data_IF_485533656876
#
_entry.id   IF_485533656876
#
_cell.length_a   1.000
_cell.length_b   1.000
_cell.length_c   1.000
_cell.angle_alpha   90.00
_cell.angle_beta   90.00
_cell.angle_gamma   90.00
#
_symmetry.space_group_name_H-M   'P 1'
#
loop_
_entity.id
_entity.type
_entity.pdbx_description
1 polymer ?
#
# COMPACT_ATOMS: atom_id res chain seq x y z
N UNK A 1 -66.75 -13.53 -38.45
CA UNK A 1 -66.74 -12.47 -38.55
C UNK A 1 -65.33 -11.97 -38.61
N UNK A 2 -64.94 -11.66 -40.06
CA UNK A 2 -63.62 -11.02 -40.30
C UNK A 2 -63.06 -9.71 -40.30
N UNK A 3 -62.35 -9.74 -38.89
CA UNK A 3 -61.69 -7.88 -38.74
C UNK A 3 -60.79 -7.42 -39.62
N UNK A 4 -61.44 -6.30 -40.37
CA UNK A 4 -60.70 -5.58 -41.17
C UNK A 4 -59.91 -4.19 -40.01
N UNK A 5 -58.51 -4.48 -40.78
CA UNK A 5 -57.56 -3.03 -40.53
C UNK A 5 -58.49 -1.64 -40.20
N UNK A 6 -59.36 -1.58 -41.07
CA UNK A 6 -60.25 -0.08 -40.69
C UNK A 6 -60.88 0.14 -39.85
N UNK A 7 -61.36 -0.92 -38.91
CA UNK A 7 -62.20 -1.21 -38.02
C UNK A 7 -61.27 -0.65 -36.60
N UNK A 8 -60.37 -1.05 -36.78
CA UNK A 8 -59.04 -1.40 -35.77
C UNK A 8 -58.56 0.29 -35.47
N UNK A 9 -58.38 1.40 -36.56
CA UNK A 9 -58.02 2.42 -36.71
C UNK A 9 -58.91 3.43 -36.00
N UNK A 10 -60.09 2.99 -36.41
CA UNK A 10 -61.50 4.18 -35.92
C UNK A 10 -61.68 3.54 -34.54
N UNK A 11 -61.30 2.74 -33.75
CA UNK A 11 -61.74 2.58 -32.14
C UNK A 11 -60.23 3.11 -31.05
N UNK A 12 -59.18 3.57 -32.02
CA UNK A 12 -58.18 4.31 -31.43
C UNK A 12 -57.91 5.82 -31.50
N UNK A 13 -58.98 6.37 -32.04
CA UNK A 13 -59.29 8.00 -32.29
C UNK A 13 -59.95 8.72 -31.83
N UNK A 14 -60.89 7.92 -30.54
CA UNK A 14 -61.69 8.30 -29.88
C UNK A 14 -61.66 8.24 -28.44
N UNK A 15 -60.30 8.73 -28.01
CA UNK A 15 -59.99 8.56 -26.19
C UNK A 15 -59.04 9.62 -25.73
N UNK A 16 -59.39 10.77 -26.55
CA UNK A 16 -58.44 11.82 -25.39
C UNK A 16 -59.25 12.41 -24.12
N UNK A 17 -59.44 11.49 -23.21
CA UNK A 17 -59.97 12.03 -22.01
C UNK A 17 -58.54 12.29 -20.84
N UNK A 18 -58.43 13.30 -20.75
CA UNK A 18 -57.36 13.69 -19.70
C UNK A 18 -57.59 13.04 -18.18
N UNK A 19 -56.60 12.33 -18.40
CA UNK A 19 -56.11 10.95 -17.40
C UNK A 19 -54.60 12.04 -17.18
N UNK A 20 -54.73 13.00 -16.10
CA UNK A 20 -53.51 13.31 -15.49
C UNK A 20 -52.71 12.31 -15.36
N UNK A 21 -51.59 12.38 -15.84
CA UNK A 21 -50.22 11.29 -15.33
C UNK A 21 -49.77 11.54 -13.97
N UNK A 22 -50.71 10.72 -12.99
CA UNK A 22 -49.87 11.50 -11.52
C UNK A 22 -48.61 12.25 -11.60
N UNK A 23 -47.91 13.64 -11.96
CA UNK A 23 -46.57 13.96 -11.44
C UNK A 23 -45.67 13.19 -10.56
N UNK A 24 -45.01 12.53 -11.23
CA UNK A 24 -43.97 11.45 -10.46
C UNK A 24 -43.47 12.65 -9.45
N UNK A 25 -43.65 13.27 -8.52
CA UNK A 25 -42.84 13.80 -7.88
C UNK A 25 -41.58 13.61 -7.72
N UNK A 26 -40.92 14.36 -8.42
CA UNK A 26 -39.67 14.11 -8.60
C UNK A 26 -38.72 14.47 -7.92
N UNK A 27 -38.52 13.82 -6.57
CA UNK A 27 -37.85 13.85 -5.07
C UNK A 27 -36.35 13.43 -4.98
N UNK A 28 -35.34 14.45 -6.10
CA UNK A 28 -34.15 14.33 -5.67
C UNK A 28 -33.61 15.73 -5.71
N UNK A 29 -34.29 16.45 -5.15
CA UNK A 29 -33.29 17.90 -5.12
C UNK A 29 -31.85 17.87 -4.20
N UNK A 30 -32.53 16.57 -3.04
CA UNK A 30 -31.24 16.58 -2.02
C UNK A 30 -29.95 16.54 -2.47
N UNK A 31 -28.32 16.87 -1.75
CA UNK A 31 -27.43 16.69 -2.23
C UNK A 31 -27.30 15.13 -1.73
N UNK A 32 -26.20 14.21 -2.30
CA UNK A 32 -25.34 13.30 -1.87
C UNK A 32 -24.49 13.46 -0.93
N UNK A 33 -24.57 13.29 0.42
CA UNK A 33 -24.13 13.56 1.26
C UNK A 33 -23.03 12.14 1.39
N UNK A 34 -21.90 12.05 1.14
CA UNK A 34 -20.93 11.31 0.88
C UNK A 34 -19.44 11.26 1.87
N UNK A 35 -19.51 10.59 2.79
CA UNK A 35 -18.61 9.94 3.56
C UNK A 35 -17.61 9.45 3.39
N UNK A 36 -16.26 9.89 3.43
CA UNK A 36 -14.48 9.21 3.27
C UNK A 36 -14.39 9.29 4.63
N UNK A 37 -14.00 7.96 5.17
CA UNK A 37 -13.28 7.58 6.32
C UNK A 37 -12.04 6.91 5.63
N UNK A 38 -11.04 7.68 6.21
CA UNK A 38 -9.61 7.78 5.69
C UNK A 38 -8.85 7.78 6.34
N UNK A 39 -7.32 7.69 6.66
CA UNK A 39 -6.11 8.05 7.24
C UNK A 39 -4.96 9.16 6.42
N UNK A 40 -5.36 10.53 8.05
CA UNK A 40 -4.55 11.51 7.95
C UNK A 40 -3.48 11.31 8.15
N UNK A 41 -3.18 10.76 9.58
CA UNK A 41 -2.65 10.76 10.56
C UNK A 41 -1.55 9.28 10.88
N UNK A 42 -1.14 9.12 10.84
CA UNK A 42 -0.19 7.67 11.60
C UNK A 42 0.59 7.13 9.97
N UNK A 43 0.77 5.63 10.13
CA UNK A 43 1.95 5.00 9.21
C UNK A 43 1.01 4.61 8.38
N UNK A 44 -0.58 5.45 7.69
CA UNK A 44 -1.03 4.85 6.60
C UNK A 44 -1.36 6.10 6.24
N UNK A 45 -0.99 7.19 6.83
CA UNK A 45 -1.35 8.29 6.47
C UNK A 45 -1.02 8.70 4.71
N UNK A 46 0.03 8.01 4.50
CA UNK A 46 0.17 8.72 2.62
C UNK A 46 -0.65 7.92 1.95
N UNK A 47 -1.17 6.78 2.05
CA UNK A 47 -2.51 5.91 1.14
C UNK A 47 -3.92 6.88 1.81
N UNK A 48 -4.28 7.13 2.86
CA UNK A 48 -4.90 7.62 2.81
C UNK A 48 -5.28 9.26 2.78
N UNK A 49 -4.31 10.20 2.47
CA UNK A 49 -4.33 11.46 1.78
C UNK A 49 -4.18 10.98 0.32
N UNK A 50 -4.34 10.00 -0.42
CA UNK A 50 -4.06 9.55 -1.77
C UNK A 50 -5.30 9.36 -2.10
N UNK A 51 -5.80 8.27 -1.24
CA UNK A 51 -7.55 7.94 -1.21
C UNK A 51 -8.71 8.87 -1.25
N UNK A 52 -7.58 10.57 -0.43
CA UNK A 52 -8.95 11.96 -0.73
C UNK A 52 -8.30 12.25 -1.64
N UNK A 53 -7.23 12.80 -2.18
CA UNK A 53 -6.48 13.32 -3.22
C UNK A 53 -7.48 13.09 -4.80
N UNK A 54 -7.53 11.30 -4.76
CA UNK A 54 -7.87 10.42 -5.89
C UNK A 54 -9.81 10.86 -5.62
N UNK A 55 -10.54 11.16 -4.73
CA UNK A 55 -11.67 11.41 -4.59
C UNK A 55 -12.24 12.77 -4.77
N UNK A 56 -11.74 13.50 -4.26
CA UNK A 56 -11.76 14.89 -4.37
C UNK A 56 -11.24 15.32 -6.02
N UNK A 57 -10.18 14.89 -6.85
CA UNK A 57 -10.02 14.75 -8.24
C UNK A 57 -11.07 14.58 -9.14
N UNK A 58 -11.71 13.20 -8.73
CA UNK A 58 -12.69 12.10 -9.32
C UNK A 58 -14.28 13.41 -9.35
N UNK A 59 -14.56 14.13 -8.15
CA UNK A 59 -15.84 14.89 -8.25
C UNK A 59 -15.46 16.15 -8.65
N UNK A 60 -14.15 16.67 -8.53
CA UNK A 60 -13.84 18.26 -10.00
C UNK A 60 -14.03 18.13 -10.71
N UNK A 61 -13.53 16.82 -11.28
CA UNK A 61 -14.26 16.69 -12.96
C UNK A 61 -15.31 16.41 -13.26
N UNK A 62 -16.20 16.28 -12.56
CA UNK A 62 -17.40 15.74 -12.52
C UNK A 62 -18.66 16.74 -12.30
N UNK A 63 -17.33 18.07 -11.73
CA UNK A 63 -18.74 19.61 -11.30
C UNK A 63 -19.15 19.17 -9.79
N UNK A 64 -18.58 18.06 -9.12
CA UNK A 64 -19.09 17.64 -7.83
C UNK A 64 -20.60 16.79 -7.76
N UNK A 65 -20.67 16.21 -8.98
CA UNK A 65 -22.03 15.83 -9.36
C UNK A 65 -21.83 14.23 -9.22
N UNK A 66 -23.06 13.44 -9.00
CA UNK A 66 -23.43 12.03 -8.65
C UNK A 66 -24.53 11.51 -9.56
N UNK A 67 -24.93 11.31 -10.36
CA UNK A 67 -25.88 10.19 -10.78
C UNK A 67 -26.97 11.79 -10.68
N UNK A 68 -26.57 13.14 -11.30
CA UNK A 68 -27.35 14.18 -11.30
C UNK A 68 -27.51 15.08 -10.24
N UNK A 69 -27.25 14.75 -9.20
CA UNK A 69 -26.99 15.51 -7.61
C UNK A 69 -25.94 16.09 -7.17
N UNK A 70 -25.81 16.90 -6.79
CA UNK A 70 -24.34 17.76 -6.30
C UNK A 70 -24.33 16.53 -4.85
N UNK A 71 -22.63 16.37 -4.97
CA UNK A 71 -22.27 15.90 -3.66
C UNK A 71 -21.58 16.76 -2.47
N UNK A 72 -22.15 16.43 -1.71
CA UNK A 72 -20.93 17.00 -0.37
C UNK A 72 -20.70 16.04 0.42
N UNK A 73 -19.04 16.50 0.22
CA UNK A 73 -18.11 14.97 1.35
C UNK A 73 -18.04 15.73 2.33
N UNK A 74 -18.14 14.55 3.34
CA UNK A 74 -17.39 14.85 4.87
C UNK A 74 -16.54 13.46 4.96
N UNK A 75 -14.96 14.22 5.39
CA UNK A 75 -13.72 13.60 5.77
C UNK A 75 -14.33 13.32 6.86
N UNK A 76 -13.94 11.84 7.31
CA UNK A 76 -13.35 11.60 8.95
C UNK A 76 -11.78 10.95 8.59
N UNK A 77 -10.77 11.67 10.10
CA UNK A 77 -9.37 10.65 9.86
C UNK A 77 -10.13 9.89 11.11
N UNK A 78 -9.46 8.55 10.66
CA UNK A 78 -9.06 7.28 11.61
C UNK A 78 -8.08 7.33 12.32
N UNK A 79 -6.81 8.02 12.00
CA UNK A 79 -5.56 7.82 12.12
C UNK A 79 -5.01 5.97 12.49
N UNK A 80 -5.83 5.63 11.30
CA UNK A 80 -5.21 4.00 10.98
C UNK A 80 -6.22 3.12 12.12
N UNK A 81 -6.66 3.78 13.26
CA UNK A 81 -6.83 2.62 14.57
C UNK A 81 -8.27 2.63 14.54
N UNK A 82 -7.90 1.28 14.77
CA UNK A 82 -9.72 0.32 14.48
C UNK A 82 -10.86 0.99 15.42
N UNK A 83 -10.45 1.30 16.77
CA UNK A 83 -11.64 2.38 17.45
C UNK A 83 -11.85 3.87 17.16
N UNK A 84 -11.11 4.06 16.52
CA UNK A 84 -11.31 5.54 15.93
C UNK A 84 -12.27 5.57 14.70
N UNK A 85 -11.65 4.55 14.19
CA UNK A 85 -12.53 4.17 12.95
C UNK A 85 -13.77 3.71 12.91
N UNK A 86 -14.94 3.46 14.19
CA UNK A 86 -16.17 3.20 14.75
C UNK A 86 -16.46 4.31 15.24
N UNK A 87 -15.98 4.92 16.14
CA UNK A 87 -16.33 6.44 16.34
C UNK A 87 -16.19 7.29 15.25
N UNK A 88 -15.69 7.44 14.60
CA UNK A 88 -15.75 8.45 13.81
C UNK A 88 -16.43 7.45 12.19
N UNK A 89 -17.06 6.61 11.99
CA UNK A 89 -18.14 6.25 11.47
C UNK A 89 -19.73 7.11 11.88
N UNK A 90 -19.42 6.65 13.20
CA UNK A 90 -20.90 7.00 13.85
C UNK A 90 -21.28 8.73 13.75
N UNK A 91 -20.17 8.89 14.01
CA UNK A 91 -19.75 10.30 13.62
C UNK A 91 -20.46 11.10 12.31
N UNK A 92 -20.28 10.14 11.14
CA UNK A 92 -20.34 10.64 10.01
C UNK A 92 -21.92 9.90 9.85
N UNK A 93 -22.62 8.97 10.14
CA UNK A 93 -23.87 8.24 10.25
C UNK A 93 -25.04 9.70 10.83
N UNK A 94 -24.62 9.67 12.36
CA UNK A 94 -25.36 10.08 13.07
C UNK A 94 -25.76 11.90 13.07
N UNK A 95 -24.00 12.59 12.73
CA UNK A 95 -24.09 14.19 12.89
C UNK A 95 -24.05 14.84 11.69
N UNK A 96 -23.05 13.67 10.70
CA UNK A 96 -23.55 14.32 9.19
C UNK A 96 -24.17 13.77 8.16
N UNK A 97 -25.05 12.92 8.96
CA UNK A 97 -26.12 12.08 8.11
C UNK A 97 -25.72 11.80 6.65
N UNK A 98 -24.49 10.60 6.36
CA UNK A 98 -23.91 10.20 5.19
C UNK A 98 -25.04 9.38 4.58
N UNK A 99 -24.80 9.76 3.55
CA UNK A 99 -26.11 8.16 2.25
C UNK A 99 -25.19 7.24 2.50
N UNK A 100 -23.71 7.36 1.71
CA UNK A 100 -22.74 6.57 1.44
C UNK A 100 -21.60 7.03 2.15
N UNK A 101 -21.04 5.54 2.43
CA UNK A 101 -19.32 5.77 3.21
C UNK A 101 -18.42 5.31 1.97
N UNK A 102 -17.11 6.18 1.40
CA UNK A 102 -16.20 5.73 1.02
C UNK A 102 -14.77 5.20 1.66
N UNK A 103 -14.48 4.14 2.04
CA UNK A 103 -12.81 3.80 2.70
C UNK A 103 -14.10 2.72 3.83
N UNK A 104 -13.31 2.29 5.16
CA UNK A 104 -12.13 2.17 5.66
C UNK A 104 -11.20 2.49 4.83
N UNK A 105 -10.09 2.67 4.94
CA UNK A 105 -8.36 2.04 4.23
C UNK A 105 -7.84 1.11 4.72
N UNK A 106 -7.67 0.72 6.00
CA UNK A 106 -7.05 -0.37 6.65
C UNK A 106 -8.07 -1.53 6.87
N UNK A 107 -7.71 -2.53 6.62
CA UNK A 107 -8.23 -3.94 6.78
C UNK A 107 -8.51 -3.87 8.24
N UNK A 108 -8.12 -3.72 9.44
CA UNK A 108 -8.75 -3.96 10.95
C UNK A 108 -9.44 -2.62 11.24
N UNK A 109 -9.75 -1.57 10.29
CA UNK A 109 -10.95 -0.10 10.26
C UNK A 109 -12.05 -1.10 10.12
N UNK A 110 -12.14 -1.79 8.80
CA UNK A 110 -13.41 -2.34 8.26
C UNK A 110 -13.89 -3.47 8.97
N UNK A 111 -13.04 -4.25 9.53
CA UNK A 111 -13.64 -5.39 10.66
C UNK A 111 -14.27 -4.10 11.91
N UNK A 112 -13.74 -3.54 12.36
CA UNK A 112 -13.92 -2.92 13.32
C UNK A 112 -15.25 -2.00 12.99
N UNK A 113 -15.71 -1.48 12.35
CA UNK A 113 -16.79 -0.83 11.50
C UNK A 113 -18.27 -2.00 10.93
N UNK A 114 -17.83 -2.97 10.70
CA UNK A 114 -18.90 -4.10 9.87
C UNK A 114 -20.13 -4.11 10.71
N UNK A 115 -20.03 -4.23 12.32
CA UNK A 115 -21.06 -4.50 12.53
C UNK A 115 -22.13 -3.43 12.51
N UNK A 116 -21.73 -2.26 12.73
CA UNK A 116 -22.33 -0.38 12.42
C UNK A 116 -22.41 -0.61 11.13
N UNK A 117 -22.05 -0.69 10.26
CA UNK A 117 -22.10 -0.85 8.57
C UNK A 117 -23.73 -1.53 8.74
N UNK A 118 -23.42 -2.52 8.68
CA UNK A 118 -24.50 -4.02 9.18
C UNK A 118 -26.09 -3.32 9.48
N UNK A 119 -25.68 -2.52 10.78
CA UNK A 119 -26.94 -2.26 11.58
C UNK A 119 -27.40 -1.06 10.65
N UNK A 120 -26.92 -0.04 10.28
CA UNK A 120 -27.31 0.96 9.78
C UNK A 120 -27.48 0.40 8.23
N UNK A 121 -27.32 -0.17 7.80
CA UNK A 121 -27.69 -0.57 6.12
C UNK A 121 -26.57 0.28 5.69
N UNK A 122 -25.63 0.81 5.67
CA UNK A 122 -24.74 1.87 5.48
C UNK A 122 -24.68 1.52 3.95
N UNK A 123 -24.58 1.85 2.72
CA UNK A 123 -23.54 1.49 1.33
C UNK A 123 -22.27 2.03 1.67
N UNK A 124 -21.48 1.15 1.24
CA UNK A 124 -19.99 1.31 1.83
C UNK A 124 -19.12 0.28 0.81
N UNK A 125 -18.49 1.71 0.48
CA UNK A 125 -17.25 1.04 -0.91
C UNK A 125 -15.84 1.53 -0.42
N UNK A 126 -15.48 0.03 0.03
CA UNK A 126 -13.66 0.19 0.60
C UNK A 126 -12.63 -0.07 -0.34
N UNK A 127 -11.61 0.18 -0.03
CA UNK A 127 -10.22 -0.13 -0.90
C UNK A 127 -9.32 -1.23 0.44
N UNK A 128 -10.22 -1.40 2.02
CA UNK A 128 -9.69 -1.88 3.03
C UNK A 128 -9.45 -3.79 2.42
N UNK A 129 -8.76 -4.49 2.81
CA UNK A 129 -8.42 -5.47 1.90
C UNK A 129 -9.07 -6.47 3.24
N UNK A 130 -9.21 -6.58 4.28
CA UNK A 130 -9.79 -7.64 5.73
C UNK A 130 -11.11 -8.92 4.84
N UNK A 131 -10.45 -9.82 4.57
CA UNK A 131 -10.85 -11.07 3.89
C UNK A 131 -12.59 -11.12 3.99
N UNK A 132 -12.85 -11.09 5.38
CA UNK A 132 -14.21 -11.62 6.00
C UNK A 132 -15.49 -10.59 5.48
N UNK A 133 -14.72 -9.18 4.81
CA UNK A 133 -16.05 -8.21 4.67
C UNK A 133 -16.90 -9.05 3.44
N UNK A 134 -16.14 -9.81 2.73
CA UNK A 134 -16.72 -10.10 1.32
C UNK A 134 -16.38 -12.05 1.23
N UNK A 135 -16.08 -12.97 2.68
CA UNK A 135 -15.58 -14.06 2.65
C UNK A 135 -16.26 -15.26 3.43
N UNK A 136 -15.55 -14.58 4.91
CA UNK A 136 -16.75 -15.57 6.08
C UNK A 136 -18.11 -15.49 6.16
N UNK A 137 -17.89 -13.65 6.06
CA UNK A 137 -18.71 -12.71 7.25
C UNK A 137 -18.99 -11.85 6.31
N UNK A 138 -19.56 -11.98 4.91
CA UNK A 138 -19.87 -10.98 3.59
C UNK A 138 -21.00 -10.37 4.85
N UNK A 139 -20.97 -8.98 4.62
CA UNK A 139 -21.69 -7.97 4.80
C UNK A 139 -22.09 -7.25 2.96
N UNK A 140 -23.70 -7.25 3.43
CA UNK A 140 -24.49 -6.88 1.86
C UNK A 140 -24.44 -5.32 1.60
N UNK A 141 -24.05 -4.67 2.75
CA UNK A 141 -23.81 -3.37 2.59
C UNK A 141 -22.28 -2.83 2.07
N UNK A 142 -21.41 -3.60 2.49
CA UNK A 142 -20.13 -3.31 1.86
C UNK A 142 -19.39 -3.78 0.44
N UNK A 143 -19.33 -2.60 -0.30
CA UNK A 143 -18.52 -3.29 -1.51
C UNK A 143 -16.75 -3.19 -1.41
N UNK A 144 -16.11 -3.97 -1.89
CA UNK A 144 -14.86 -3.79 -2.92
C UNK A 144 -14.32 -3.31 -3.56
N UNK A 145 -13.87 -2.54 -3.80
CA UNK A 145 -13.33 -2.20 -5.23
C UNK A 145 -11.52 -2.50 -5.36
N UNK A 146 -11.26 -3.28 -4.56
CA UNK A 146 -9.85 -3.51 -4.88
C UNK A 146 -10.06 -5.63 -4.13
N UNK A 147 -8.77 -6.11 -4.15
CA UNK A 147 -7.94 -7.27 -3.99
C UNK A 147 -8.47 -7.90 -2.90
N UNK A 148 -8.65 -8.95 -1.98
CA UNK A 148 -8.49 -9.50 -0.75
C UNK A 148 -7.09 -9.41 -0.58
N UNK A 149 -6.47 -9.40 0.98
CA UNK A 149 -4.87 -9.23 1.57
C UNK A 149 -4.85 -10.76 1.16
N UNK A 150 -5.13 -11.96 1.36
CA UNK A 150 -4.54 -13.12 0.34
C UNK A 150 -4.55 -13.32 -0.95
N UNK A 151 -5.18 -12.55 -1.76
CA UNK A 151 -5.03 -12.96 -3.28
C UNK A 151 -3.87 -12.47 -4.09
N UNK A 152 -3.57 -11.30 -3.47
CA UNK A 152 -2.11 -10.94 -3.80
C UNK A 152 -0.63 -12.34 -3.39
N UNK A 153 -1.30 -12.61 -2.70
CA UNK A 153 0.32 -13.67 -2.20
C UNK A 153 -0.24 -14.72 -2.91
N UNK A 154 -0.96 -15.06 -3.15
CA UNK A 154 -1.37 -16.48 -4.10
C UNK A 154 -0.33 -16.78 -5.38
N UNK A 155 -0.41 -15.53 -5.94
CA UNK A 155 0.35 -16.06 -7.28
C UNK A 155 2.22 -15.95 -6.91
N UNK A 156 2.48 -15.31 -5.88
CA UNK A 156 3.73 -15.14 -5.67
C UNK A 156 4.11 -16.69 -4.64
N UNK A 157 3.35 -17.26 -3.94
CA UNK A 157 3.23 -18.67 -3.80
C UNK A 157 3.91 -19.78 -4.62
N UNK A 158 2.39 -19.88 -5.60
CA UNK A 158 2.96 -20.56 -6.78
C UNK A 158 3.89 -20.36 -7.69
N UNK A 159 4.53 -19.02 -7.65
CA UNK A 159 5.44 -18.54 -8.17
C UNK A 159 7.08 -19.19 -7.69
N UNK A 160 6.93 -19.23 -6.21
CA UNK A 160 7.83 -19.51 -5.42
C UNK A 160 8.21 -21.28 -5.61
N UNK A 161 7.08 -22.18 -5.16
CA UNK A 161 6.95 -23.50 -5.01
C UNK A 161 7.21 -23.51 -6.90
N UNK A 162 6.46 -23.65 -7.74
CA UNK A 162 6.38 -23.82 -9.05
C UNK A 162 7.60 -23.86 -10.03
N UNK A 163 7.97 -22.62 -9.82
CA UNK A 163 8.94 -21.94 -10.66
C UNK A 163 10.19 -21.72 -9.94
N UNK A 164 10.32 -21.48 -8.98
CA UNK A 164 11.50 -21.25 -7.86
C UNK A 164 12.14 -23.09 -7.68
N UNK A 165 11.29 -23.48 -7.27
CA UNK A 165 11.20 -24.99 -6.64
C UNK A 165 11.94 -24.94 -4.48
N UNK A 166 11.65 -23.44 -4.03
CA UNK A 166 11.55 -23.22 -3.05
C UNK A 166 10.82 -24.10 -2.25
N UNK A 167 11.53 -25.28 -1.22
CA UNK A 167 10.61 -25.99 -0.39
C UNK A 167 10.66 -25.35 1.07
N UNK A 168 11.54 -24.39 1.67
CA UNK A 168 11.45 -23.87 2.89
C UNK A 168 11.43 -22.83 3.05
N UNK A 169 10.02 -21.91 3.62
CA UNK A 169 10.42 -20.36 3.50
C UNK A 169 10.30 -19.87 4.98
N UNK A 170 11.22 -18.68 5.53
CA UNK A 170 10.55 -17.61 6.89
C UNK A 170 9.28 -16.96 5.59
N UNK A 171 8.44 -16.19 6.56
CA UNK A 171 7.58 -15.28 6.19
C UNK A 171 7.71 -14.09 7.94
N UNK A 172 7.62 -12.96 6.93
CA UNK A 172 7.98 -11.55 7.92
C UNK A 172 7.01 -10.56 7.40
N UNK A 173 5.79 -10.15 7.93
CA UNK A 173 4.76 -9.40 7.75
C UNK A 173 4.06 -8.44 8.94
N UNK A 174 3.74 -7.69 8.49
CA UNK A 174 3.37 -6.64 9.49
C UNK A 174 1.89 -7.14 10.79
N UNK A 175 2.11 -7.01 11.85
CA UNK A 175 1.45 -7.36 12.62
C UNK A 175 -0.09 -6.92 13.10
N UNK A 176 -0.82 -6.65 11.56
CA UNK A 176 -2.02 -5.74 11.30
C UNK A 176 -2.75 -7.16 10.57
N UNK A 177 -4.34 -7.14 10.75
CA UNK A 177 -5.16 -7.87 9.53
C UNK A 177 -4.55 -8.58 8.10
N UNK A 178 -4.44 -7.50 7.32
CA UNK A 178 -4.03 -7.32 6.06
C UNK A 178 -2.35 -8.13 6.08
N UNK A 179 -1.23 -7.84 6.93
CA UNK A 179 -0.12 -8.90 7.30
C UNK A 179 -0.59 -10.60 7.69
N UNK A 180 -1.57 -10.72 8.29
CA UNK A 180 -1.85 -12.20 8.61
C UNK A 180 -2.23 -12.55 7.61
N UNK A 181 -3.41 -12.27 7.08
CA UNK A 181 -4.25 -13.04 6.04
C UNK A 181 -3.33 -13.05 4.36
N UNK A 182 -2.39 -12.10 4.06
CA UNK A 182 -1.45 -12.41 3.47
C UNK A 182 -0.42 -13.85 3.13
N UNK A 183 -0.26 -13.38 4.85
CA UNK A 183 1.34 -14.54 5.33
C UNK A 183 -0.35 -15.84 5.00
N UNK A 184 -0.97 -15.87 5.78
CA UNK A 184 -2.25 -17.09 5.36
C UNK A 184 -2.45 -17.61 4.09
N UNK A 185 -2.40 -16.45 3.09
CA UNK A 185 -2.63 -16.93 1.91
C UNK A 185 -1.55 -17.57 0.90
N UNK A 186 -0.25 -16.88 1.31
CA UNK A 186 0.62 -16.97 1.06
C UNK A 186 1.14 -19.02 1.50
N UNK A 187 0.90 -19.00 2.63
CA UNK A 187 1.20 -20.60 2.84
C UNK A 187 0.39 -21.15 2.66
N UNK A 188 -1.06 -20.81 2.63
CA UNK A 188 -2.15 -22.22 2.09
C UNK A 188 -1.80 -22.59 0.44
N UNK A 189 -1.31 -21.77 -0.25
CA UNK A 189 -0.78 -22.22 -1.82
C UNK A 189 0.40 -22.61 -1.75
N UNK A 190 1.19 -22.34 -0.99
CA UNK A 190 3.05 -22.72 -0.88
C UNK A 190 2.63 -24.42 0.23
N UNK A 191 2.19 -24.30 0.88
CA UNK A 191 1.82 -25.73 1.80
C UNK A 191 1.05 -26.58 1.01
N UNK A 192 0.00 -26.63 0.46
CA UNK A 192 -1.10 -27.27 -1.10
C UNK A 192 -0.45 -27.94 -1.50
N UNK A 193 0.76 -27.02 -1.98
CA UNK A 193 1.91 -27.79 -3.28
C UNK A 193 3.30 -28.38 -3.04
N UNK A 194 3.65 -28.83 -1.55
CA UNK A 194 4.63 -29.31 -0.75
C UNK A 194 5.80 -28.19 -0.24
N UNK A 195 5.29 -27.33 -0.09
CA UNK A 195 6.30 -26.41 0.80
C UNK A 195 6.12 -26.54 2.36
N UNK A 196 6.74 -25.91 2.84
CA UNK A 196 6.90 -25.56 4.29
C UNK A 196 7.28 -24.01 4.35
N UNK A 197 6.06 -23.64 5.79
CA UNK A 197 6.98 -22.05 6.03
C UNK A 197 7.28 -22.55 7.36
N UNK A 198 8.68 -22.27 7.67
CA UNK A 198 9.52 -23.08 8.75
C UNK A 198 9.42 -22.05 9.75
N UNK A 199 8.98 -20.90 9.45
CA UNK A 199 9.46 -19.54 10.34
C UNK A 199 8.06 -18.55 9.65
N UNK A 200 7.90 -17.75 11.16
CA UNK A 200 6.35 -16.42 10.82
C UNK A 200 6.74 -15.86 12.02
N UNK A 201 7.06 -14.52 11.51
CA UNK A 201 7.60 -13.01 12.19
C UNK A 201 6.33 -12.43 11.84
N UNK A 202 5.55 -11.81 13.13
CA UNK A 202 4.75 -10.71 12.52
C UNK A 202 5.12 -9.58 13.79
N UNK A 203 6.20 -8.67 13.14
CA UNK A 203 6.82 -7.07 13.45
C UNK A 203 5.29 -6.10 13.75
N UNK A 204 5.15 -5.35 14.76
CA UNK A 204 4.65 -3.96 14.73
C UNK A 204 4.81 -3.40 13.51
N UNK A 205 3.69 -2.67 12.94
CA UNK A 205 3.43 -2.00 11.62
C UNK A 205 4.69 -0.48 11.82
N UNK A 206 5.02 -0.15 12.73
CA UNK A 206 5.71 0.97 13.53
C UNK A 206 7.00 0.47 14.14
N UNK A 207 7.63 -0.89 13.85
CA UNK A 207 8.72 -1.42 13.94
C UNK A 207 9.73 -0.22 13.55
N UNK A 208 11.00 0.07 14.09
CA UNK A 208 11.60 1.23 13.65
C UNK A 208 12.89 0.10 12.84
N UNK A 209 13.04 -1.10 12.82
CA UNK A 209 14.21 -1.63 12.21
C UNK A 209 13.53 -2.97 12.28
N UNK A 210 14.18 -3.82 11.27
CA UNK A 210 14.12 -5.19 11.05
C UNK A 210 15.06 -6.11 11.77
N UNK A 211 15.79 -5.67 11.86
CA UNK A 211 17.43 -5.94 12.60
C UNK A 211 17.65 -7.50 13.67
N UNK A 212 16.38 -6.95 14.54
CA UNK A 212 16.03 -7.86 15.52
C UNK A 212 15.25 -9.35 14.85
N UNK A 213 14.84 -9.27 13.88
CA UNK A 213 13.94 -10.00 13.60
C UNK A 213 14.61 -10.95 11.99
N UNK A 214 15.50 -10.58 11.49
CA UNK A 214 16.55 -10.54 10.95
C UNK A 214 17.27 -12.03 11.00
N UNK A 215 18.15 -11.24 12.34
CA UNK A 215 18.89 -12.35 13.48
C UNK A 215 18.10 -13.38 13.86
N UNK A 216 16.66 -13.62 13.55
CA UNK A 216 16.42 -14.52 13.98
C UNK A 216 15.61 -16.20 13.14
N UNK A 217 15.97 -15.10 11.85
CA UNK A 217 15.83 -16.15 10.74
C UNK A 217 16.85 -17.73 10.85
N UNK A 218 16.08 -19.15 10.60
CA UNK A 218 16.93 -20.09 10.52
C UNK A 218 18.15 -20.21 9.31
N UNK A 219 18.49 -21.24 9.85
CA UNK A 219 19.44 -21.02 8.47
C UNK A 219 19.31 -22.30 7.23
N UNK A 220 18.36 -22.69 7.68
CA UNK A 220 17.91 -24.32 6.74
C UNK A 220 16.71 -23.46 5.53
N UNK A 221 16.68 -22.21 5.65
CA UNK A 221 15.78 -21.25 4.48
C UNK A 221 15.89 -21.26 3.10
N UNK A 222 15.17 -21.28 2.39
CA UNK A 222 15.47 -21.11 0.88
C UNK A 222 15.68 -19.76 0.53
N UNK A 223 14.98 -18.84 1.11
CA UNK A 223 14.38 -17.71 0.94
C UNK A 223 13.81 -17.09 1.66
N UNK A 224 13.98 -15.80 2.38
CA UNK A 224 13.00 -14.76 2.66
C UNK A 224 12.44 -13.75 1.71
N UNK A 225 11.06 -13.37 1.92
CA UNK A 225 10.58 -12.35 0.90
C UNK A 225 10.99 -11.93 0.00
N UNK A 226 11.62 -11.57 -1.23
CA UNK A 226 12.85 -11.85 -2.08
C UNK A 226 13.25 -10.27 -3.53
N UNK A 227 12.68 -9.63 -3.06
CA UNK A 227 12.43 -8.69 -4.31
C UNK A 227 13.62 -9.00 -5.39
N UNK A 228 15.52 -9.17 -4.70
CA UNK A 228 16.22 -8.66 -5.53
C UNK A 228 16.75 -10.10 -6.13
N UNK A 229 15.63 -11.75 -5.70
CA UNK A 229 16.14 -12.65 -6.28
C UNK A 229 15.06 -12.94 -7.46
N UNK A 230 13.55 -12.51 -7.35
CA UNK A 230 12.63 -12.49 -8.35
C UNK A 230 13.04 -11.12 -9.62
N UNK A 231 13.29 -10.39 -9.12
CA UNK A 231 13.57 -9.07 -10.33
C UNK A 231 15.14 -9.84 -11.01
N UNK A 232 15.85 -10.36 -10.25
CA UNK A 232 17.05 -10.91 -11.34
C UNK A 232 16.74 -11.75 -11.86
N UNK A 233 15.99 -12.92 -11.87
CA UNK A 233 15.27 -13.75 -12.37
C UNK A 233 14.66 -13.82 -13.81
N UNK A 234 13.50 -12.55 -13.36
CA UNK A 234 12.57 -11.81 -14.50
C UNK A 234 13.46 -11.35 -15.35
N UNK A 235 14.42 -10.50 -15.15
CA UNK A 235 15.14 -9.62 -15.90
C UNK A 235 16.38 -10.66 -16.66
N UNK A 236 16.53 -11.92 -16.18
CA UNK A 236 17.40 -12.41 -16.74
C UNK A 236 16.43 -13.53 -17.83
N UNK A 237 14.87 -13.44 -17.47
CA UNK A 237 14.34 -14.18 -18.51
C UNK A 237 13.52 -13.36 -19.86
N UNK A 238 13.63 -11.73 -19.66
CA UNK A 238 14.01 -11.02 -20.60
C UNK A 238 14.75 -10.99 -22.07
N UNK A 239 13.81 -10.53 -23.03
CA UNK A 239 14.72 -10.05 -24.23
C UNK A 239 15.01 -9.18 -24.86
N UNK A 240 15.78 -8.18 -24.64
CA UNK A 240 17.36 -8.37 -24.28
C UNK A 240 17.31 -8.89 -22.73
N UNK A 241 18.26 -9.54 -22.45
CA UNK A 241 18.18 -9.77 -21.25
C UNK A 241 19.16 -8.24 -20.70
N UNK A 242 18.41 -7.31 -19.71
CA UNK A 242 18.83 -6.08 -19.45
C UNK A 242 18.55 -5.55 -17.93
N UNK A 243 18.99 -5.35 -17.34
CA UNK A 243 18.60 -4.45 -16.06
C UNK A 243 19.43 -3.99 -15.24
N UNK A 244 18.72 -2.98 -14.20
CA UNK A 244 18.92 -2.41 -12.72
C UNK A 244 18.04 -3.19 -11.41
N UNK A 245 19.06 -3.43 -10.47
CA UNK A 245 18.51 -4.00 -9.23
C UNK A 245 19.18 -2.74 -8.40
N UNK A 246 18.46 -1.73 -7.66
CA UNK A 246 18.83 -0.88 -6.92
C UNK A 246 18.39 -1.46 -5.23
N UNK A 247 19.15 -1.55 -4.42
CA UNK A 247 18.73 -1.77 -2.95
C UNK A 247 19.26 -0.79 -2.11
N UNK A 248 18.35 -0.37 -1.43
CA UNK A 248 18.37 0.78 -0.33
C UNK A 248 19.14 0.32 0.86
N UNK A 249 20.67 0.48 0.80
CA UNK A 249 21.19 0.22 2.47
C UNK A 249 21.22 1.50 3.13
N UNK A 250 21.84 1.99 3.74
CA UNK A 250 22.04 3.39 4.52
C UNK A 250 23.91 3.70 5.08
N UNK A 251 23.89 4.78 5.02
CA UNK A 251 25.38 5.27 5.91
C UNK A 251 25.54 4.24 6.84
N UNK A 252 24.91 3.67 7.95
CA UNK A 252 24.52 2.84 8.76
C UNK A 252 25.60 1.63 8.58
N UNK A 253 25.10 1.14 7.02
CA UNK A 253 25.69 -0.01 6.24
C UNK A 253 27.55 0.33 6.32
N UNK A 254 27.96 1.50 6.43
CA UNK A 254 29.09 2.17 6.46
C UNK A 254 29.81 1.98 7.45
N UNK A 255 29.50 2.65 8.22
CA UNK A 255 29.96 3.21 9.96
C UNK A 255 29.12 2.79 10.97
N UNK A 256 29.44 2.68 12.30
CA UNK A 256 29.03 2.24 13.20
C UNK A 256 28.56 3.33 14.09
N UNK A 257 27.01 3.33 14.43
CA UNK A 257 26.62 4.26 15.08
C UNK A 257 26.33 3.15 16.64
N UNK A 258 26.40 4.13 17.87
CA UNK A 258 25.92 4.15 19.02
C UNK A 258 24.39 3.78 19.24
N UNK A 259 24.00 2.46 19.94
CA UNK A 259 22.41 1.97 20.54
C UNK A 259 21.52 1.28 19.24
N UNK A 260 22.19 1.29 17.86
CA UNK A 260 21.41 1.15 16.52
C UNK A 260 22.12 -0.33 16.01
N UNK A 261 23.11 -1.30 16.42
CA UNK A 261 24.10 -2.00 16.35
C UNK A 261 23.21 -3.37 14.95
N UNK A 262 22.05 -3.49 15.65
CA UNK A 262 21.17 -4.32 14.70
C UNK A 262 20.88 -3.23 13.23
N UNK A 263 20.68 -2.33 13.12
CA UNK A 263 20.13 -2.01 11.98
C UNK A 263 21.81 -1.64 11.38
N UNK A 264 22.71 -0.83 11.77
CA UNK A 264 24.10 -1.30 11.17
C UNK A 264 24.28 -2.39 10.55
N UNK A 265 24.02 -3.62 11.19
CA UNK A 265 24.24 -4.84 10.89
C UNK A 265 23.62 -5.29 9.76
N UNK A 266 22.62 -5.31 9.84
CA UNK A 266 21.21 -4.97 9.09
C UNK A 266 21.69 -4.98 7.37
N UNK A 267 21.91 -3.16 7.48
CA UNK A 267 22.36 -2.59 6.39
C UNK A 267 23.80 -2.54 5.77
N UNK A 268 24.49 -3.33 6.76
CA UNK A 268 26.21 -4.09 6.39
C UNK A 268 25.83 -5.14 4.83
N UNK A 269 24.65 -5.72 5.76
CA UNK A 269 24.34 -7.15 5.11
C UNK A 269 23.92 -6.68 3.79
N UNK A 270 23.09 -5.75 3.80
CA UNK A 270 22.31 -5.17 2.33
C UNK A 270 23.87 -4.85 1.29
N UNK A 271 24.40 -4.24 1.85
CA UNK A 271 25.62 -3.55 1.24
C UNK A 271 26.78 -4.70 0.87
N UNK A 272 26.79 -6.19 1.79
CA UNK A 272 27.97 -6.94 1.11
C UNK A 272 26.74 -7.55 -0.04
N UNK A 273 25.28 -8.14 0.71
CA UNK A 273 24.86 -8.92 -0.87
C UNK A 273 24.96 -8.34 -2.01
N UNK A 274 24.45 -6.84 -1.86
CA UNK A 274 24.42 -5.94 -3.28
C UNK A 274 25.88 -6.64 -4.78
N UNK A 275 26.62 -6.45 -3.56
CA UNK A 275 28.52 -6.86 -4.43
C UNK A 275 28.38 -8.30 -4.67
N UNK A 276 27.66 -9.33 -4.17
CA UNK A 276 27.86 -11.02 -3.76
C UNK A 276 26.64 -11.12 -5.34
N UNK A 277 25.64 -10.21 -5.41
CA UNK A 277 25.13 -10.26 -6.38
C UNK A 277 25.27 -9.53 -7.55
N UNK A 278 26.16 -8.52 -7.58
CA UNK A 278 26.79 -8.05 -8.66
C UNK A 278 27.96 -9.33 -9.26
N UNK A 279 28.63 -9.43 -8.72
CA UNK A 279 29.44 -10.47 -8.62
C UNK A 279 28.71 -12.22 -9.51
N UNK A 280 27.72 -12.08 -9.26
CA UNK A 280 27.03 -13.60 -9.58
C UNK A 280 26.39 -13.34 -10.81
N UNK A 281 25.96 -11.98 -11.20
CA UNK A 281 25.49 -11.46 -12.83
C UNK A 281 26.49 -11.56 -13.51
N UNK A 282 27.59 -11.15 -13.08
CA UNK A 282 28.60 -10.71 -14.14
C UNK A 282 29.45 -12.22 -14.15
N UNK A 283 29.63 -13.10 -13.47
CA UNK A 283 29.88 -14.45 -13.67
C UNK A 283 29.36 -15.44 -14.87
N UNK A 284 27.66 -15.01 -14.38
CA UNK A 284 26.87 -15.75 -15.23
C UNK A 284 26.56 -15.47 -16.76
N UNK A 285 27.23 -14.42 -16.99
CA UNK A 285 27.07 -13.29 -18.19
C UNK A 285 25.88 -12.77 -18.33
N UNK A 286 24.89 -12.53 -16.99
CA UNK A 286 23.63 -11.69 -17.17
C UNK A 286 24.47 -10.05 -17.37
N UNK A 287 23.38 -9.32 -18.38
CA UNK A 287 23.38 -8.42 -18.58
C UNK A 287 22.50 -7.18 -16.80
N UNK A 288 22.51 -7.63 -16.08
CA UNK A 288 22.43 -6.90 -15.04
C UNK A 288 22.69 -6.52 -14.07
N UNK A 289 22.68 -5.30 -14.27
CA UNK A 289 23.45 -4.45 -12.79
C UNK A 289 22.54 -4.61 -11.57
N UNK A 290 23.59 -4.40 -10.62
CA UNK A 290 23.13 -4.11 -9.20
C UNK A 290 23.93 -3.71 -8.11
N UNK A 291 23.30 -2.49 -7.62
CA UNK A 291 24.15 -1.15 -6.82
C UNK A 291 23.13 -0.86 -5.94
N UNK A 292 23.85 -0.54 -4.71
CA UNK A 292 23.19 0.29 -3.46
C UNK A 292 23.42 1.69 -3.30
N UNK A 293 22.47 2.05 -2.87
CA UNK A 293 22.78 3.68 -2.17
C UNK A 293 22.40 3.47 -1.16
N UNK A 294 23.28 4.47 -0.18
CA UNK A 294 23.93 4.70 1.40
C UNK A 294 22.84 6.14 1.45
N UNK A 295 21.69 6.19 2.25
CA UNK A 295 21.25 7.56 2.14
C UNK A 295 22.04 8.46 3.37
N UNK A 296 22.18 9.40 3.73
CA UNK A 296 22.38 10.30 4.94
C UNK A 296 21.20 10.21 5.67
N UNK A 297 20.89 11.48 6.56
CA UNK A 297 19.83 11.72 6.82
C UNK A 297 19.02 12.61 6.08
N UNK A 298 17.62 12.02 5.80
CA UNK A 298 16.94 12.31 4.40
C UNK A 298 15.39 13.05 5.24
N UNK A 299 15.19 13.77 4.90
CA UNK A 299 13.68 14.58 5.44
C UNK A 299 12.62 14.11 4.74
N UNK A 300 11.97 12.56 5.61
CA UNK A 300 11.06 12.09 5.10
C UNK A 300 10.22 12.15 6.51
N UNK A 301 8.65 11.67 6.10
CA UNK A 301 7.50 11.54 7.39
C UNK A 301 8.76 10.31 8.20
N UNK A 302 9.19 9.50 8.44
CA UNK A 302 9.65 8.58 8.92
C UNK A 302 10.90 9.08 10.11
N UNK A 303 11.64 10.27 9.71
CA UNK A 303 12.39 11.00 10.40
C UNK A 303 12.29 12.28 11.09
N UNK A 304 11.07 12.72 10.69
CA UNK A 304 10.48 13.63 11.08
C UNK A 304 9.46 13.08 12.71
N UNK A 305 8.82 12.06 12.28
CA UNK A 305 7.80 11.23 13.85
C UNK A 305 9.43 10.84 14.37
N UNK A 306 10.23 10.49 13.94
CA UNK A 306 11.75 10.39 14.86
C UNK A 306 12.26 11.70 15.36
N UNK A 307 12.34 12.67 14.87
CA UNK A 307 12.38 13.84 15.99
C UNK A 307 11.48 14.52 16.78
N UNK A 308 10.19 14.15 16.00
CA UNK A 308 9.04 14.31 17.32
C UNK A 308 8.90 13.23 18.36
N UNK A 309 9.34 12.38 18.63
CA UNK A 309 9.94 11.24 19.61
C UNK A 309 10.64 11.82 20.78
N UNK A 310 12.11 12.74 19.93
CA UNK A 310 12.76 13.03 20.99
C UNK A 310 12.18 13.89 22.22
N UNK A 311 13.22 13.83 22.98
CA UNK A 311 13.50 14.68 24.51
C UNK A 311 13.05 16.27 24.03
N UNK A 312 13.79 17.03 23.07
CA UNK A 312 14.13 18.16 22.68
C UNK A 312 13.56 18.40 21.21
N UNK A 313 12.20 17.80 20.68
CA UNK A 313 11.65 18.22 19.34
C UNK A 313 12.18 19.57 18.41
N UNK A 314 12.14 20.82 19.04
CA UNK A 314 12.05 22.34 18.53
C UNK A 314 13.87 22.70 18.26
N UNK A 315 14.97 21.33 18.97
CA UNK A 315 16.17 21.59 18.91
C UNK A 315 16.36 20.07 17.51
N UNK A 316 15.46 19.04 17.93
CA UNK A 316 16.18 18.21 17.02
C UNK A 316 16.41 18.45 15.41
N UNK A 317 15.94 18.95 14.70
CA UNK A 317 16.15 19.73 13.62
C UNK A 317 17.15 20.05 13.22
N UNK A 318 17.66 21.08 13.84
CA UNK A 318 19.57 21.86 13.85
C UNK A 318 19.91 20.80 14.02
N UNK A 319 20.24 20.25 14.97
CA UNK A 319 21.18 18.62 15.41
C UNK A 319 20.98 17.75 14.23
N UNK A 320 20.10 17.32 13.61
CA UNK A 320 19.89 16.49 12.58
C UNK A 320 21.09 17.03 11.34
N UNK A 321 20.72 18.50 10.70
CA UNK A 321 20.89 19.21 10.01
C UNK A 321 22.32 19.58 10.28
N UNK A 322 23.26 19.81 11.45
CA UNK A 322 24.42 19.70 12.25
C UNK A 322 24.98 18.62 11.75
N UNK A 323 24.30 17.81 12.03
CA UNK A 323 25.28 15.98 11.79
C UNK A 323 25.97 16.16 10.12
N UNK A 324 25.64 16.62 8.98
CA UNK A 324 25.37 16.94 7.69
C UNK A 324 26.87 17.89 7.73
N UNK A 325 28.08 17.70 7.15
CA UNK A 325 28.65 18.65 6.67
C UNK A 325 28.01 19.80 5.55
N UNK A 326 27.28 19.67 5.09
CA UNK A 326 26.73 20.53 4.10
C UNK A 326 25.68 21.56 4.52
N UNK A 327 25.30 21.03 6.30
CA UNK A 327 24.63 21.99 7.19
C UNK A 327 23.05 21.61 6.53
N UNK A 328 22.29 20.91 6.25
CA UNK A 328 21.12 20.42 6.06
C UNK A 328 20.89 19.21 6.24
N UNK A 329 19.85 18.75 6.25
CA UNK A 329 19.24 17.64 6.07
C UNK A 329 18.54 17.05 4.52
N UNK A 330 19.37 15.60 3.53
CA UNK A 330 18.55 15.54 2.38
C UNK A 330 17.57 15.88 2.34
N UNK A 331 16.94 16.24 0.78
CA UNK A 331 15.63 16.25 0.22
C UNK A 331 15.28 14.59 -0.13
N UNK A 332 14.20 14.10 -0.19
CA UNK A 332 13.86 12.31 -1.06
C UNK A 332 14.09 12.51 -2.28
N UNK A 333 14.69 14.12 -2.98
CA UNK A 333 14.37 13.89 -4.37
C UNK A 333 15.98 13.60 -4.55
N UNK A 334 16.67 13.77 -3.51
CA UNK A 334 18.55 13.93 -4.01
C UNK A 334 18.54 12.15 -3.69
N UNK A 335 17.60 11.27 -3.25
CA UNK A 335 17.90 10.09 -3.47
C UNK A 335 17.26 9.59 -4.55
N UNK A 336 15.96 9.74 -5.11
CA UNK A 336 15.66 9.46 -5.85
C UNK A 336 16.19 9.91 -7.59
N UNK A 337 16.99 11.11 -7.68
CA UNK A 337 18.01 11.22 -8.76
C UNK A 337 19.41 9.87 -8.55
N UNK A 338 19.46 9.78 -7.64
CA UNK A 338 20.60 8.99 -7.33
C UNK A 338 19.67 7.40 -7.94
N UNK A 339 18.45 7.39 -7.46
CA UNK A 339 17.42 6.20 -8.44
C UNK A 339 17.72 6.35 -9.80
N UNK A 340 17.30 6.86 -10.39
CA UNK A 340 17.20 7.30 -11.49
C UNK A 340 18.40 7.34 -12.35
N UNK A 341 19.49 7.76 -11.91
CA UNK A 341 20.61 7.51 -12.46
C UNK A 341 21.33 5.94 -12.54
N UNK A 342 21.09 5.39 -11.75
CA UNK A 342 21.23 3.93 -11.10
C UNK A 342 20.60 2.81 -12.10
N UNK A 343 19.28 3.46 -12.46
CA UNK A 343 18.32 3.19 -13.56
C UNK A 343 18.70 3.06 -14.75
N UNK A 344 18.98 4.22 -15.11
CA UNK A 344 19.32 4.44 -16.63
C UNK A 344 20.44 3.70 -17.18
N UNK A 345 20.77 4.21 -18.44
CA UNK A 345 22.22 4.04 -19.46
C UNK A 345 23.16 4.39 -19.11
N UNK A 346 23.48 5.83 -18.43
CA UNK A 346 24.64 6.59 -17.94
C UNK A 346 25.63 6.06 -16.94
N UNK A 347 24.36 4.40 -16.45
CA UNK A 347 25.34 3.87 -14.66
C UNK A 347 26.14 2.93 -15.68
N UNK A 348 25.74 2.57 -16.48
CA UNK A 348 25.51 1.24 -17.79
C UNK A 348 27.23 0.22 -17.53
N UNK A 349 28.36 0.90 -16.61
CA UNK A 349 29.54 0.50 -16.10
C UNK A 349 29.60 0.47 -14.38
N UNK A 350 28.16 0.43 -14.16
CA UNK A 350 28.17 0.64 -12.29
C UNK A 350 27.51 -0.65 -11.60
N UNK A 351 28.39 -1.94 -11.32
CA UNK A 351 27.83 -3.13 -11.04
C UNK A 351 28.56 -3.30 -9.56
N UNK A 352 27.80 -3.17 -8.13
CA UNK A 352 28.55 -3.79 -7.13
C UNK A 352 28.51 -2.19 -6.33
N UNK A 353 28.86 -1.83 -7.04
CA UNK A 353 28.85 -0.13 -6.64
C UNK A 353 27.97 0.27 -4.98
N UNK A 354 28.55 1.07 -4.40
CA UNK A 354 28.10 1.79 -3.30
C UNK A 354 27.74 3.67 -3.33
N UNK A 355 26.45 3.88 -3.93
CA UNK A 355 26.27 4.98 -4.13
C UNK A 355 26.08 5.85 -2.83
N UNK A 356 26.85 6.61 -2.15
CA UNK A 356 26.78 7.77 -1.34
C UNK A 356 25.93 8.91 -1.38
N UNK A 357 24.93 8.98 -1.04
CA UNK A 357 24.60 10.20 -0.85
C UNK A 357 24.23 10.77 0.52
N UNK A 358 24.85 11.15 1.10
CA UNK A 358 25.01 11.88 2.57
C UNK A 358 25.44 13.47 3.26
N UNK A 359 25.13 14.58 2.50
CA UNK A 359 25.50 15.23 2.64
C UNK A 359 27.36 15.85 3.26
N UNK A 360 27.94 14.69 3.19
CA UNK A 360 29.39 14.08 3.51
C UNK A 360 29.29 13.67 4.30
N UNK A 361 28.31 13.30 5.13
CA UNK A 361 28.64 12.90 6.95
C UNK A 361 29.91 11.83 7.02
N UNK A 362 29.89 10.85 6.02
CA UNK A 362 30.62 9.34 6.00
C UNK A 362 32.01 10.26 5.18
N UNK A 363 32.42 11.52 5.20
CA UNK A 363 33.44 11.84 4.53
C UNK A 363 34.91 12.18 5.59
N UNK A 364 34.57 12.08 7.15
CA UNK A 364 34.74 12.91 8.09
C UNK A 364 35.67 11.73 9.11
#
# INVERSE_FOLDING_TARGET
MTINRRKFIQAAGAGASVLGFPSIVRAQDAPIRLGLMTVKTGPLASGGLDMERALVMYLRERNNMLAGRKVELFVADSGGVPAQARSKTQELVERDKINIMIGPLAAGEALATDDYIRQQQLPTLSVAAAEDMTQRNPNPWFVRGTSTSAQCAHPLADYCIKQLKYKRMAVIADDIPYGHEMCAGFQRVFEEQGGKIVQKMFPPLTVPDYGTFLAQLKTNIDGVFLGTKHSMRLMAESTPVNGSIINISSIMGLIGHPGIGAYNASKGGVRLYTKSVALSCAEKGLKIRVNSIHPGFIDTPLLRESMARMRDPEQAQKTYDALQPVGHLGQPQDIAYGVLYLASDESRFMTGAELVIDGGYTAR
#
